data_IF_125729633849
#
_entry.id   IF_125729633849
#
_cell.length_a   1.000
_cell.length_b   1.000
_cell.length_c   1.000
_cell.angle_alpha   90.00
_cell.angle_beta   90.00
_cell.angle_gamma   90.00
#
_symmetry.space_group_name_H-M   'P 1'
#
loop_
_entity.id
_entity.type
_entity.pdbx_description
1 polymer ?
#
# COMPACT_ATOMS: atom_id res chain seq x y z
N UNK A 1 -8.79 19.77 -1.94
CA UNK A 1 -9.30 18.63 -2.59
C UNK A 1 -10.26 18.09 -1.73
N UNK A 2 -10.82 17.27 -1.75
CA UNK A 2 -11.27 15.81 -1.19
C UNK A 2 -10.59 14.52 -1.79
N UNK A 3 -10.04 13.95 -0.82
CA UNK A 3 -9.31 12.72 -1.44
C UNK A 3 -9.25 11.37 -0.23
N UNK A 4 -9.53 10.55 -0.77
CA UNK A 4 -10.25 9.24 -0.26
C UNK A 4 -8.70 8.53 -0.34
N UNK A 5 -8.09 8.34 0.71
CA UNK A 5 -7.17 7.09 0.75
C UNK A 5 -7.51 5.65 1.07
N UNK A 6 -7.79 4.42 -0.12
CA UNK A 6 -8.26 3.38 0.21
C UNK A 6 -7.09 2.53 0.63
N UNK A 7 -6.97 1.91 1.41
CA UNK A 7 -5.84 1.61 2.17
C UNK A 7 -6.28 0.01 2.39
N UNK A 8 -4.93 -1.35 2.60
CA UNK A 8 -5.26 -2.36 3.40
C UNK A 8 -5.01 -2.02 5.08
N UNK A 9 -5.57 -3.11 5.78
CA UNK A 9 -5.27 -2.74 7.16
C UNK A 9 -3.95 -3.46 7.50
N UNK A 10 -2.93 -2.51 7.48
CA UNK A 10 -1.82 -3.31 7.48
C UNK A 10 -0.70 -2.69 8.06
N UNK A 11 0.53 -2.66 8.45
CA UNK A 11 1.66 -1.83 8.74
C UNK A 11 2.22 -0.74 7.48
N UNK A 12 2.28 -1.60 6.56
CA UNK A 12 3.04 -1.26 5.37
C UNK A 12 1.95 -0.17 5.00
N UNK A 13 0.57 -0.03 5.00
CA UNK A 13 -0.38 0.51 4.56
C UNK A 13 0.03 2.01 5.27
N UNK A 14 0.15 1.53 6.44
CA UNK A 14 -0.23 2.39 7.75
C UNK A 14 1.34 3.74 7.80
N UNK A 15 2.45 2.94 7.47
CA UNK A 15 3.61 3.66 7.11
C UNK A 15 3.66 4.51 5.76
N UNK A 16 3.13 4.14 4.83
CA UNK A 16 2.60 4.80 3.38
C UNK A 16 1.67 5.67 3.50
N UNK A 17 0.63 5.80 4.96
CA UNK A 17 -0.18 6.68 4.87
C UNK A 17 0.22 7.75 5.60
N UNK A 18 1.61 7.56 6.77
CA UNK A 18 2.25 8.60 7.67
C UNK A 18 2.77 9.18 6.65
N UNK A 19 3.92 8.75 5.47
CA UNK A 19 4.80 9.18 4.66
C UNK A 19 3.79 10.39 4.04
N UNK A 20 2.48 10.24 3.28
CA UNK A 20 2.26 11.00 2.73
C UNK A 20 0.91 11.78 3.25
N UNK A 21 0.66 11.47 4.97
CA UNK A 21 0.04 12.90 5.57
C UNK A 21 0.43 14.71 5.18
N UNK A 22 1.68 14.67 5.70
CA UNK A 22 2.15 16.02 5.06
C UNK A 22 1.71 16.49 3.79
N UNK A 23 1.57 15.70 2.43
CA UNK A 23 1.04 16.32 1.57
C UNK A 23 -0.07 16.60 1.43
N UNK A 24 -1.11 15.43 2.36
CA UNK A 24 -2.35 15.83 2.23
C UNK A 24 -2.61 16.54 3.24
N UNK A 25 -2.16 17.57 4.15
CA UNK A 25 -2.40 18.44 5.01
C UNK A 25 -3.27 19.48 4.91
N UNK A 26 -3.40 20.31 3.80
CA UNK A 26 -4.10 21.45 3.11
C UNK A 26 -5.59 20.65 2.13
N UNK A 27 -5.79 19.26 2.47
CA UNK A 27 -6.71 18.65 2.20
C UNK A 27 -8.23 17.73 2.93
N UNK A 28 -8.96 17.68 2.70
CA UNK A 28 -10.07 17.12 3.06
C UNK A 28 -10.15 15.70 3.09
N UNK A 29 -9.47 14.80 3.99
CA UNK A 29 -9.00 13.07 3.85
C UNK A 29 -9.90 12.46 4.66
N UNK A 30 -10.27 11.58 4.04
CA UNK A 30 -10.84 10.00 4.92
C UNK A 30 -9.67 8.99 4.71
N UNK A 31 -10.11 7.98 5.01
CA UNK A 31 -9.58 6.79 4.83
C UNK A 31 -10.58 5.65 5.01
N UNK A 32 -10.51 5.12 3.72
CA UNK A 32 -10.72 3.53 3.89
C UNK A 32 -9.75 2.48 3.85
N UNK A 33 -10.25 1.54 5.19
CA UNK A 33 -9.68 0.24 5.17
C UNK A 33 -10.36 -0.76 4.58
N UNK A 34 -9.99 -1.74 4.06
CA UNK A 34 -9.67 -2.99 3.48
C UNK A 34 -9.10 -4.11 4.51
N UNK A 35 -9.49 -5.30 5.11
CA UNK A 35 -8.87 -6.21 5.69
C UNK A 35 -8.34 -7.38 4.74
N UNK A 36 -9.06 -7.10 3.73
CA UNK A 36 -8.35 -8.65 2.82
C UNK A 36 -7.19 -8.32 2.39
N UNK A 37 -6.02 -9.62 1.71
CA UNK A 37 -5.16 -9.28 1.43
C UNK A 37 -4.97 -10.83 0.27
N UNK A 38 -5.68 -10.37 -0.82
CA UNK A 38 -5.78 -11.40 -2.01
C UNK A 38 -6.99 -12.30 -1.70
N UNK A 39 -7.57 -13.29 -2.66
CA UNK A 39 -7.96 -14.57 -2.64
C UNK A 39 -7.85 -15.60 -1.17
N UNK A 40 -8.51 -16.68 -0.87
CA UNK A 40 -7.61 -17.43 -0.25
C UNK A 40 -8.05 -18.26 -1.30
N UNK A 41 -6.58 -19.44 -1.03
CA UNK A 41 -6.25 -20.32 -1.68
C UNK A 41 -6.80 -21.38 -1.11
N UNK A 42 -7.29 -22.51 -2.71
CA UNK A 42 -7.99 -23.74 -1.39
C UNK A 42 -6.73 -24.64 -1.79
N UNK A 43 -6.44 -25.15 0.18
CA UNK A 43 -5.21 -25.81 0.47
C UNK A 43 -4.07 -25.60 1.50
N UNK A 44 -4.71 -24.54 2.22
CA UNK A 44 -3.96 -24.00 3.35
C UNK A 44 -3.08 -22.69 3.14
N UNK A 45 -2.85 -22.24 4.22
CA UNK A 45 -1.63 -20.66 3.74
C UNK A 45 -0.49 -21.38 3.84
N UNK A 46 0.54 -21.33 2.82
CA UNK A 46 2.13 -21.81 3.23
C UNK A 46 2.50 -21.05 4.38
N UNK A 47 3.95 -21.43 4.72
CA UNK A 47 4.50 -21.26 6.29
C UNK A 47 4.75 -19.94 6.12
N UNK A 48 5.25 -19.30 4.73
CA UNK A 48 5.95 -18.04 4.64
C UNK A 48 5.34 -17.38 4.13
N UNK A 49 4.16 -17.41 3.75
CA UNK A 49 3.01 -16.28 3.74
C UNK A 49 2.30 -16.25 4.97
N UNK A 50 2.40 -17.28 5.90
CA UNK A 50 1.72 -16.63 7.10
C UNK A 50 2.08 -15.89 7.74
N UNK A 51 4.03 -16.15 7.86
CA UNK A 51 5.03 -15.31 8.21
C UNK A 51 4.45 -13.62 7.78
N UNK A 52 4.72 -13.64 6.91
CA UNK A 52 4.79 -12.33 6.23
C UNK A 52 3.21 -11.74 6.30
N UNK A 53 2.21 -13.00 6.65
CA UNK A 53 1.18 -11.76 6.74
C UNK A 53 1.46 -11.36 8.68
N UNK A 54 1.80 -12.04 9.44
CA UNK A 54 1.75 -11.76 10.91
C UNK A 54 2.78 -10.79 11.37
N UNK A 55 3.94 -10.32 10.24
CA UNK A 55 4.35 -9.26 10.38
C UNK A 55 3.87 -8.12 9.72
N UNK A 56 2.92 -8.25 8.77
CA UNK A 56 2.39 -7.00 7.69
C UNK A 56 1.01 -6.90 8.72
N UNK A 57 0.50 -7.53 9.31
CA UNK A 57 -1.00 -7.26 9.66
C UNK A 57 -1.10 -7.84 11.17
N UNK A 58 -1.10 -9.17 11.53
CA UNK A 58 -1.62 -10.00 13.18
C UNK A 58 -0.77 -9.35 14.04
N UNK A 59 0.90 -9.00 14.00
CA UNK A 59 1.38 -8.80 15.13
C UNK A 59 0.98 -6.83 15.16
N UNK A 60 1.22 -6.37 13.89
CA UNK A 60 1.30 -4.64 13.94
C UNK A 60 -0.84 -4.26 14.83
N UNK A 61 -1.52 -5.09 14.25
CA UNK A 61 -2.79 -4.31 14.58
C UNK A 61 -3.29 -5.45 16.22
N UNK A 62 -3.03 -6.21 16.22
CA UNK A 62 -3.46 -7.00 17.69
C UNK A 62 -2.62 -7.01 18.57
N UNK A 63 -1.52 -6.38 18.58
CA UNK A 63 -0.65 -6.47 19.58
C UNK A 63 0.09 -4.86 19.78
N UNK A 64 0.99 -4.27 18.39
CA UNK A 64 2.25 -3.08 18.66
C UNK A 64 1.20 -2.22 18.85
N UNK A 65 0.05 -1.79 17.62
CA UNK A 65 -0.72 -0.42 17.64
C UNK A 65 -1.08 -0.34 18.82
N UNK A 66 -2.30 -1.32 19.32
CA UNK A 66 -2.99 -1.10 20.94
C UNK A 66 -1.18 -1.09 22.13
N UNK A 67 -0.38 -1.52 21.94
CA UNK A 67 0.36 -1.23 23.20
C UNK A 67 0.96 0.38 22.69
N UNK A 68 0.88 1.01 21.68
CA UNK A 68 1.74 2.11 21.10
C UNK A 68 0.61 3.12 21.65
N UNK A 69 -0.94 3.07 21.09
CA UNK A 69 -1.70 3.99 21.71
C UNK A 69 -1.84 3.90 23.15
N UNK A 70 -2.09 2.68 23.85
CA UNK A 70 -2.05 2.51 25.52
C UNK A 70 -0.82 3.83 25.58
N UNK A 71 -0.09 3.62 25.70
CA UNK A 71 1.36 4.41 25.56
C UNK A 71 1.09 5.98 25.93
N UNK A 72 -0.04 6.19 24.53
CA UNK A 72 -0.05 7.69 24.99
C UNK A 72 0.88 8.87 24.34
N UNK A 73 1.88 8.81 23.78
CA UNK A 73 2.92 9.35 23.58
C UNK A 73 2.68 10.50 22.60
N UNK A 74 3.12 11.53 22.77
CA UNK A 74 3.25 12.73 21.63
C UNK A 74 2.86 12.31 20.30
N UNK A 75 2.30 13.27 19.80
CA UNK A 75 1.83 12.73 18.35
C UNK A 75 3.12 13.45 17.17
N UNK A 76 4.21 14.17 17.75
CA UNK A 76 4.86 14.85 17.10
C UNK A 76 6.45 13.89 17.13
N UNK A 77 6.85 14.05 15.87
CA UNK A 77 8.09 13.32 15.38
C UNK A 77 8.02 11.64 15.20
N UNK A 78 6.93 11.21 15.29
CA UNK A 78 6.40 9.86 15.15
C UNK A 78 5.51 9.48 14.25
N UNK A 79 5.63 8.46 13.29
CA UNK A 79 4.24 7.68 12.88
C UNK A 79 3.29 7.16 13.97
N UNK A 80 2.13 7.74 13.43
CA UNK A 80 0.79 7.30 14.17
C UNK A 80 0.04 6.17 13.66
N UNK A 81 -0.40 5.51 14.50
CA UNK A 81 -1.07 4.39 13.99
C UNK A 81 -2.73 4.59 13.57
N UNK A 82 -3.41 3.91 12.77
CA UNK A 82 -4.27 4.07 11.84
C UNK A 82 -5.35 4.79 13.10
N UNK A 83 -5.95 4.55 14.72
CA UNK A 83 -6.79 5.18 15.49
C UNK A 83 -6.02 6.35 15.80
N UNK A 84 -4.63 6.77 16.08
CA UNK A 84 -3.89 7.90 16.35
C UNK A 84 -4.12 9.26 14.87
N UNK A 85 -4.49 8.45 14.04
CA UNK A 85 -4.10 9.23 12.66
C UNK A 85 -5.73 10.19 12.71
N UNK A 86 -6.87 8.95 13.09
CA UNK A 86 -8.34 9.97 13.34
C UNK A 86 -7.94 10.81 14.30
N UNK A 87 -7.86 10.42 15.82
CA UNK A 87 -7.51 11.55 16.50
C UNK A 87 -6.97 12.32 16.98
N UNK A 88 -5.76 12.47 15.98
CA UNK A 88 -4.94 13.46 15.94
C UNK A 88 -4.95 14.29 14.95
N UNK A 89 -5.60 13.91 13.95
CA UNK A 89 -5.82 14.78 12.17
C UNK A 89 -7.14 14.98 12.23
N UNK A 90 -7.86 14.38 12.97
CA UNK A 90 -9.25 14.55 12.34
C UNK A 90 -9.90 13.79 11.17
N UNK A 91 -8.82 12.89 10.83
CA UNK A 91 -9.37 12.14 9.80
C UNK A 91 -10.16 10.65 9.82
N UNK A 92 -11.30 11.02 9.08
CA UNK A 92 -11.86 9.44 9.33
C UNK A 92 -11.33 8.32 8.99
N UNK A 93 -11.58 7.54 9.65
CA UNK A 93 -10.95 6.25 9.45
C UNK A 93 -12.23 5.05 9.48
N UNK A 94 -12.90 4.42 8.34
CA UNK A 94 -13.90 3.62 8.73
C UNK A 94 -13.11 2.30 7.53
N UNK A 95 -14.15 1.22 7.86
CA UNK A 95 -14.37 0.01 7.08
C UNK A 95 -14.46 0.50 5.34
N UNK A 96 -13.97 -0.36 4.59
CA UNK A 96 -14.28 0.12 3.18
C UNK A 96 -13.97 -1.40 2.60
N UNK A 97 -14.41 -2.55 2.46
CA UNK A 97 -14.19 -3.85 2.32
C UNK A 97 -14.54 -3.85 0.39
N UNK A 98 -15.53 -3.68 0.69
CA UNK A 98 -16.27 -3.17 -1.16
C UNK A 98 -17.08 -2.07 -1.73
N UNK A 99 -15.81 -1.18 -2.57
CA UNK A 99 -15.98 0.38 -2.95
C UNK A 99 -16.75 0.28 -4.22
N UNK A 100 -17.55 -0.81 -4.67
CA UNK A 100 -18.53 -0.42 -5.57
C UNK A 100 -19.58 -1.13 -5.61
N UNK A 101 -20.57 -1.39 -3.92
CA UNK A 101 -22.07 -1.49 -3.76
C UNK A 101 -22.06 -1.22 -2.21
N UNK A 102 -23.22 -1.52 -2.38
CA UNK A 102 -23.93 -1.57 -0.45
C UNK A 102 -22.86 -0.38 0.06
N UNK A 103 -22.87 -0.62 1.38
CA UNK A 103 -22.23 0.98 2.39
C UNK A 103 -21.10 1.05 1.98
N UNK A 104 -19.98 0.68 0.93
CA UNK A 104 -18.79 0.83 0.80
C UNK A 104 -19.02 2.00 -0.82
N UNK A 105 -19.71 2.27 -1.46
CA UNK A 105 -20.37 2.81 -2.72
C UNK A 105 -20.67 3.96 -1.82
N UNK A 106 -21.68 4.09 -0.72
CA UNK A 106 -22.77 4.96 -0.63
C UNK A 106 -21.58 6.54 0.09
N UNK A 107 -20.58 5.32 0.73
CA UNK A 107 -19.70 6.03 1.74
C UNK A 107 -18.74 7.16 0.89
N UNK A 108 -18.69 6.20 -0.59
CA UNK A 108 -17.68 7.18 -1.89
C UNK A 108 -18.87 8.51 -2.10
N UNK A 109 -20.01 7.90 -2.58
CA UNK A 109 -20.78 8.61 -3.12
C UNK A 109 -20.81 9.72 -2.03
N UNK A 110 -21.43 9.68 -0.90
CA UNK A 110 -21.61 10.67 -0.01
C UNK A 110 -20.51 11.54 0.37
N UNK A 111 -19.04 11.10 0.36
CA UNK A 111 -18.18 11.89 0.17
C UNK A 111 -17.71 12.46 -0.81
N UNK A 112 -17.92 12.13 -1.84
CA UNK A 112 -17.57 12.58 -3.34
C UNK A 112 -15.92 13.41 -3.75
N UNK A 113 -15.48 12.23 -3.26
CA UNK A 113 -14.14 12.76 -3.78
C UNK A 113 -13.76 13.00 -4.90
N UNK A 114 -12.19 14.23 -4.97
CA UNK A 114 -12.19 14.84 -6.18
C UNK A 114 -10.94 13.87 -6.97
N UNK A 115 -9.95 13.02 -5.54
CA UNK A 115 -9.68 11.41 -6.26
C UNK A 115 -9.49 10.50 -4.98
N UNK A 116 -9.04 9.69 -5.67
CA UNK A 116 -9.03 8.30 -4.79
C UNK A 116 -7.50 8.05 -5.24
N UNK A 117 -6.72 7.69 -3.95
CA UNK A 117 -5.60 7.49 -3.89
C UNK A 117 -5.65 6.04 -3.18
N UNK A 118 -5.14 4.80 -3.88
CA UNK A 118 -5.35 3.16 -3.77
C UNK A 118 -3.74 3.08 -2.97
N UNK A 119 -3.34 2.34 -2.05
CA UNK A 119 -2.01 1.93 -1.79
C UNK A 119 -2.36 0.01 -1.32
N UNK A 120 -2.04 -0.60 -1.83
CA UNK A 120 -2.13 -2.12 -1.14
C UNK A 120 -3.46 -2.31 -1.06
N UNK A 121 -4.63 -1.34 -1.22
CA UNK A 121 -6.25 -1.83 -0.67
C UNK A 121 -6.26 -3.33 -1.64
N UNK A 122 -6.89 -4.17 -1.17
CA UNK A 122 -6.98 -5.69 -1.34
C UNK A 122 -8.63 -5.70 -2.18
N UNK A 123 -8.97 -4.92 -2.42
CA UNK A 123 -10.52 -4.66 -3.34
C UNK A 123 -10.31 -4.09 -5.08
N UNK A 124 -10.95 -4.91 -6.15
CA UNK A 124 -10.90 -4.48 -7.22
C UNK A 124 -11.35 -3.57 -6.84
N UNK A 125 -11.71 -2.09 -8.12
CA UNK A 125 -12.71 -0.91 -8.59
C UNK A 125 -13.71 -1.49 -9.80
N UNK A 126 -14.65 -1.02 -10.03
CA UNK A 126 -15.02 -1.14 -11.00
C UNK A 126 -15.76 0.02 -11.46
N UNK A 127 -16.48 0.29 -12.38
CA UNK A 127 -16.67 1.35 -12.98
C UNK A 127 -17.62 2.20 -11.92
N UNK A 128 -18.30 1.54 -11.20
CA UNK A 128 -19.81 2.60 -10.32
C UNK A 128 -18.72 3.50 -9.29
N UNK A 129 -17.53 2.81 -8.93
CA UNK A 129 -16.54 3.43 -7.93
C UNK A 129 -15.57 4.36 -8.78
N UNK A 130 -15.27 4.18 -9.99
CA UNK A 130 -14.54 4.67 -11.06
C UNK A 130 -14.80 6.04 -11.28
N UNK A 131 -15.72 5.96 -11.66
CA UNK A 131 -16.81 7.31 -12.41
C UNK A 131 -17.29 8.52 -11.23
N UNK A 132 -16.69 8.25 -10.04
CA UNK A 132 -17.15 9.48 -8.70
C UNK A 132 -16.01 10.62 -8.57
N UNK A 133 -14.53 9.79 -8.61
CA UNK A 133 -13.30 10.94 -8.38
C UNK A 133 -12.83 11.66 -9.74
N UNK A 134 -13.32 13.02 -9.76
CA UNK A 134 -12.89 13.81 -11.40
C UNK A 134 -11.85 13.75 -11.35
N UNK A 135 -10.88 13.48 -10.40
CA UNK A 135 -9.24 13.12 -11.20
C UNK A 135 -9.01 12.06 -11.19
N UNK A 136 -10.31 11.08 -10.83
CA UNK A 136 -9.85 9.84 -11.17
C UNK A 136 -9.51 8.93 -9.82
N UNK A 137 -8.87 7.40 -10.17
CA UNK A 137 -7.93 6.79 -9.21
C UNK A 137 -6.56 6.08 -9.56
N UNK A 138 -5.66 6.65 -8.63
CA UNK A 138 -4.27 6.83 -8.83
C UNK A 138 -3.90 5.53 -7.39
N UNK A 139 -3.59 3.85 -8.45
CA UNK A 139 -2.68 3.37 -7.24
C UNK A 139 -1.32 3.26 -7.19
N UNK A 140 -0.50 3.41 -6.32
CA UNK A 140 1.05 3.13 -5.62
C UNK A 140 0.79 1.32 -5.86
N UNK A 141 1.35 0.85 -6.70
CA UNK A 141 1.49 -0.60 -7.25
C UNK A 141 3.11 -0.83 -6.32
N UNK A 142 3.31 -1.79 -5.53
CA UNK A 142 4.61 -2.29 -5.00
C UNK A 142 5.19 -3.24 -6.11
N UNK A 143 5.52 -2.96 -7.68
CA UNK A 143 6.13 -3.25 -8.86
C UNK A 143 6.61 -2.51 -9.79
N UNK A 144 7.04 -3.32 -10.48
CA UNK A 144 7.52 -2.50 -11.78
C UNK A 144 6.91 -2.53 -12.78
N UNK A 145 5.35 -1.81 -13.24
CA UNK A 145 4.92 -2.54 -14.14
C UNK A 145 5.56 -1.88 -15.47
N UNK A 146 4.94 -3.04 -16.38
CA UNK A 146 3.93 -3.60 -16.90
C UNK A 146 5.01 -5.33 -16.64
N UNK A 147 6.40 -5.21 -15.88
CA UNK A 147 7.12 -6.40 -16.17
C UNK A 147 5.97 -7.09 -14.65
N UNK A 148 5.40 -6.63 -13.37
CA UNK A 148 5.26 -7.26 -12.38
C UNK A 148 3.94 -7.02 -11.95
N UNK A 149 2.90 -7.23 -12.49
CA UNK A 149 1.61 -6.97 -11.93
C UNK A 149 0.70 -8.22 -11.33
N UNK A 150 -0.26 -7.37 -10.42
CA UNK A 150 -0.65 -8.55 -9.03
C UNK A 150 0.11 -8.30 -8.19
N UNK A 151 0.37 -9.80 -7.23
CA UNK A 151 0.25 -9.72 -5.66
C UNK A 151 2.03 -9.81 -5.25
N UNK A 152 2.08 -9.59 -4.38
CA UNK A 152 4.03 -9.54 -4.13
C UNK A 152 4.71 -9.76 -5.61
N UNK A 153 4.16 -8.40 -6.06
CA UNK A 153 5.42 -8.19 -6.90
C UNK A 153 6.52 -7.72 -6.45
N UNK A 154 7.61 -7.23 -5.49
CA UNK A 154 8.47 -7.17 -4.70
C UNK A 154 9.68 -8.81 -4.35
N UNK A 155 8.60 -10.35 -4.09
CA UNK A 155 8.62 -11.20 -4.35
C UNK A 155 9.12 -11.73 -5.84
N UNK A 156 8.45 -11.71 -6.50
CA UNK A 156 8.80 -12.17 -8.08
C UNK A 156 10.08 -10.89 -8.51
N UNK A 157 10.21 -10.27 -8.64
CA UNK A 157 11.24 -9.51 -9.19
C UNK A 157 12.87 -9.98 -8.16
N UNK A 158 12.88 -10.15 -6.57
CA UNK A 158 13.58 -11.19 -6.31
C UNK A 158 14.27 -12.48 -7.20
N UNK A 159 12.70 -13.02 -6.87
CA UNK A 159 12.88 -14.93 -7.75
C UNK A 159 13.32 -14.49 -9.18
N UNK A 160 13.54 -13.45 -9.79
CA UNK A 160 14.07 -13.41 -10.67
C UNK A 160 15.62 -12.65 -11.17
N UNK A 161 16.13 -12.60 -10.04
CA UNK A 161 17.27 -11.84 -9.85
C UNK A 161 17.73 -10.67 -10.27
N UNK A 162 16.44 -9.77 -9.90
CA UNK A 162 16.46 -8.47 -10.73
C UNK A 162 17.37 -7.36 -9.67
N UNK A 163 17.97 -6.63 -9.65
CA UNK A 163 19.07 -5.63 -9.39
C UNK A 163 18.52 -4.29 -8.47
N UNK A 164 17.10 -3.84 -8.55
CA UNK A 164 16.15 -3.11 -8.63
C UNK A 164 15.12 -3.56 -8.20
N UNK A 165 14.10 -3.13 -7.28
CA UNK A 165 12.83 -3.58 -7.46
C UNK A 165 12.62 -1.62 -7.46
N UNK A 166 10.97 -1.91 -7.28
CA UNK A 166 10.81 -0.24 -7.44
C UNK A 166 8.87 -0.67 -7.21
N UNK A 167 8.40 0.77 -6.93
CA UNK A 167 6.93 0.97 -7.43
C UNK A 167 6.66 1.73 -8.76
N UNK A 168 5.25 1.60 -8.97
CA UNK A 168 4.76 2.26 -10.09
C UNK A 168 3.65 3.15 -9.48
N UNK A 169 3.15 4.32 -9.81
CA UNK A 169 1.82 5.32 -10.09
C UNK A 169 1.50 4.99 -10.80
N UNK A 170 0.23 4.87 -10.59
CA UNK A 170 -0.45 4.50 -12.24
C UNK A 170 -2.47 4.74 -12.19
N UNK A 171 -2.58 4.79 -13.45
CA UNK A 171 -4.46 5.15 -13.06
C UNK A 171 -4.89 3.56 -13.05
N UNK A 172 -6.13 3.77 -12.00
CA UNK A 172 -6.69 2.64 -12.28
C UNK A 172 -8.05 3.45 -13.40
N UNK A 173 -8.15 2.28 -14.24
CA UNK A 173 -9.33 3.10 -15.51
C UNK A 173 -10.54 2.10 -15.41
N UNK A 174 -10.25 0.92 -14.93
CA UNK A 174 -11.20 -0.27 -15.16
C UNK A 174 -10.83 -1.32 -14.50
N UNK A 175 -11.73 -2.92 -14.46
CA UNK A 175 -11.59 -3.50 -13.40
C UNK A 175 -10.24 -4.43 -13.60
N UNK A 176 -9.45 -4.15 -14.40
CA UNK A 176 -8.07 -5.18 -14.64
C UNK A 176 -7.26 -4.62 -13.90
N UNK A 177 -6.63 -5.34 -13.35
CA UNK A 177 -5.54 -5.55 -12.30
C UNK A 177 -3.89 -4.76 -13.29
N UNK A 178 -3.53 -3.56 -12.41
CA UNK A 178 -2.42 -2.99 -12.89
C UNK A 178 -2.24 -2.58 -14.12
N UNK A 179 -2.99 -2.48 -14.68
CA UNK A 179 -2.57 -2.23 -16.67
C UNK A 179 -3.28 -0.91 -17.05
N UNK A 180 -3.56 -0.17 -16.04
CA UNK A 180 -4.07 1.19 -16.54
C UNK A 180 -2.53 2.35 -16.67
N UNK A 181 -2.28 3.49 -17.52
CA UNK A 181 -1.80 4.03 -18.05
C UNK A 181 -0.59 4.46 -16.29
N UNK A 182 0.33 4.45 -16.75
CA UNK A 182 1.34 4.26 -15.77
C UNK A 182 1.79 6.40 -15.80
N UNK A 183 1.65 7.15 -14.41
CA UNK A 183 2.24 8.10 -14.08
C UNK A 183 3.77 7.99 -14.04
N UNK A 184 3.96 7.01 -13.50
CA UNK A 184 5.63 6.97 -12.78
C UNK A 184 6.20 5.84 -12.00
N UNK A 185 7.44 6.06 -12.28
CA UNK A 185 8.21 4.74 -11.34
C UNK A 185 8.92 5.07 -10.55
N UNK A 186 9.24 4.78 -9.00
CA UNK A 186 10.60 4.56 -8.39
C UNK A 186 11.13 3.88 -7.91
N UNK A 187 12.77 3.64 -8.26
CA UNK A 187 13.39 2.22 -8.38
C UNK A 187 14.31 2.49 -6.55
N UNK A 188 14.82 1.54 -5.81
CA UNK A 188 15.55 1.02 -5.34
C UNK A 188 16.66 -0.62 -5.28
N UNK A 189 17.94 -0.45 -5.38
CA UNK A 189 18.48 -1.40 -5.11
C UNK A 189 17.71 -2.39 -4.00
N UNK A 190 17.55 -3.78 -5.08
CA UNK A 190 17.97 -5.09 -3.98
C UNK A 190 19.17 -5.10 -3.37
N UNK A 191 18.77 -5.97 -2.44
CA UNK A 191 19.46 -5.92 -0.89
C UNK A 191 19.10 -7.46 -0.24
N UNK A 192 20.13 -8.15 -1.03
CA UNK A 192 20.19 -9.63 -0.65
C UNK A 192 20.43 -9.81 0.83
N UNK A 193 20.76 -8.62 2.24
CA UNK A 193 21.37 -8.64 3.64
C UNK A 193 19.82 -8.32 3.89
N UNK A 194 18.61 -7.88 3.02
CA UNK A 194 17.17 -7.25 3.64
C UNK A 194 16.27 -9.12 3.64
N UNK A 195 15.42 -8.68 4.78
CA UNK A 195 14.09 -9.65 4.43
C UNK A 195 12.98 -9.00 3.21
N UNK A 196 12.71 -9.81 2.64
CA UNK A 196 10.98 -9.27 2.12
C UNK A 196 10.55 -8.30 2.44
N UNK A 197 9.82 -8.46 3.52
CA UNK A 197 9.23 -7.44 4.48
C UNK A 197 9.67 -6.17 4.58
N UNK A 198 11.36 -6.10 4.96
CA UNK A 198 12.27 -4.89 4.90
C UNK A 198 12.07 -3.91 3.33
N UNK A 199 12.44 -5.38 2.15
CA UNK A 199 12.06 -4.79 0.86
C UNK A 199 11.27 -4.05 0.43
N UNK A 200 10.07 -4.58 1.06
CA UNK A 200 8.66 -3.82 0.60
C UNK A 200 8.75 -2.42 1.20
N UNK A 201 9.09 -2.90 2.64
CA UNK A 201 9.28 -1.23 3.53
C UNK A 201 9.85 -0.64 2.60
N UNK A 202 11.16 -0.46 1.94
CA UNK A 202 12.44 0.01 1.27
C UNK A 202 11.46 1.24 0.12
N UNK A 203 10.19 0.21 -0.20
CA UNK A 203 9.86 1.09 -1.48
C UNK A 203 8.99 2.35 -1.52
N UNK A 204 8.03 2.39 0.12
CA UNK A 204 7.10 3.20 0.19
C UNK A 204 7.85 5.04 0.25
N UNK A 205 8.94 5.12 1.08
CA UNK A 205 9.49 6.54 0.61
C UNK A 205 9.46 7.14 -0.49
N UNK A 206 10.41 6.54 -1.54
CA UNK A 206 10.14 7.07 -3.05
C UNK A 206 8.77 7.07 -3.58
N UNK A 207 8.13 5.71 -3.55
CA UNK A 207 6.61 5.65 -4.17
C UNK A 207 5.93 7.13 -3.32
N UNK A 208 5.68 6.48 -2.18
CA UNK A 208 5.34 7.82 -1.72
C UNK A 208 5.58 9.55 -2.10
N UNK A 209 6.90 9.70 -2.25
CA UNK A 209 7.25 11.07 -2.72
C UNK A 209 6.47 11.14 -4.65
N UNK A 210 6.53 9.96 -4.93
CA UNK A 210 6.23 10.13 -6.73
C UNK A 210 4.64 10.30 -6.30
N UNK A 211 3.66 9.97 -5.15
CA UNK A 211 2.44 10.13 -5.34
C UNK A 211 1.92 12.11 -4.88
N UNK A 212 2.92 11.91 -3.80
CA UNK A 212 2.36 13.16 -2.92
C UNK A 212 2.81 14.18 -4.48
N UNK A 213 3.70 14.12 -5.18
CA UNK A 213 3.91 14.74 -6.68
C UNK A 213 3.01 15.31 -7.31
N UNK A 214 2.48 13.96 -7.48
CA UNK A 214 0.91 13.80 -8.37
C UNK A 214 -0.44 14.24 -8.05
N UNK A 215 -0.06 14.61 -6.51
CA UNK A 215 -1.43 15.11 -6.37
C UNK A 215 -1.09 16.49 -5.83
N UNK A 216 0.02 17.37 -5.63
CA UNK A 216 0.14 18.53 -6.17
C UNK A 216 0.35 19.02 -7.27
N UNK A 217 0.61 18.34 -8.22
CA UNK A 217 0.17 18.84 -9.84
C UNK A 217 -0.99 18.68 -10.01
N UNK A 218 -1.85 17.70 -9.47
CA UNK A 218 -3.36 18.12 -9.39
C UNK A 218 -3.98 18.71 -8.57
N UNK A 219 -3.46 19.25 -7.85
CA UNK A 219 -4.00 20.09 -6.88
C UNK A 219 -4.17 21.60 -7.30
N UNK A 220 -2.61 21.87 -8.38
CA UNK A 220 -2.11 22.79 -9.09
C UNK A 220 -3.58 22.99 -10.69
N UNK A 221 -4.14 21.76 -10.95
CA UNK A 221 -5.15 21.87 -12.20
C UNK A 221 -3.96 21.53 -13.24
N UNK A 222 -2.82 21.32 -12.92
CA UNK A 222 -2.29 20.51 -14.07
C UNK A 222 -2.92 19.31 -14.54
N UNK A 223 -2.72 18.63 -15.50
CA UNK A 223 -2.88 16.87 -16.28
C UNK A 223 -1.66 15.88 -15.82
N UNK A 224 -1.85 14.94 -15.56
CA UNK A 224 -0.60 14.20 -15.37
C UNK A 224 -0.12 13.22 -16.63
N UNK A 225 1.07 13.57 -16.89
CA UNK A 225 1.23 12.52 -18.14
C UNK A 225 1.66 11.33 -17.66
N UNK A 226 0.99 10.58 -18.59
CA UNK A 226 0.82 9.11 -18.68
C UNK A 226 1.67 8.44 -20.20
N UNK A 227 1.49 7.12 -19.79
CA UNK A 227 2.10 6.05 -20.39
C UNK A 227 1.22 5.04 -20.61
N UNK A 228 0.96 4.55 -21.52
CA UNK A 228 0.04 3.20 -22.04
C UNK A 228 0.78 1.89 -21.75
N UNK A 229 0.87 0.95 -20.74
CA UNK A 229 1.30 0.20 -20.88
C UNK A 229 0.99 -1.06 -21.87
N UNK A 230 2.19 -1.99 -22.45
CA UNK A 230 1.89 -3.35 -22.84
C UNK A 230 2.59 -4.24 -23.00
N UNK A 231 2.71 -5.50 -22.95
CA UNK A 231 2.64 -6.67 -22.46
C UNK A 231 2.73 -7.08 -20.90
N UNK A 232 3.89 -7.40 -20.14
CA UNK A 232 4.01 -7.51 -18.84
C UNK A 232 3.45 -8.97 -18.38
N UNK A 233 3.30 -9.11 -17.21
CA UNK A 233 2.82 -10.69 -16.62
C UNK A 233 1.76 -10.24 -15.56
N UNK A 234 1.06 -10.92 -15.29
CA UNK A 234 0.34 -10.88 -13.90
C UNK A 234 0.41 -12.30 -13.17
N UNK A 235 0.79 -11.97 -12.15
CA UNK A 235 1.11 -12.96 -10.89
C UNK A 235 -0.01 -12.86 -9.53
N UNK A 236 -0.54 -13.89 -9.83
CA UNK A 236 -1.34 -14.46 -8.24
C UNK A 236 -0.18 -14.98 -7.06
N UNK A 237 -0.83 -15.50 -6.08
CA UNK A 237 0.06 -15.44 -4.83
C UNK A 237 1.48 -16.52 -5.28
N UNK A 238 2.18 -16.73 -4.63
CA UNK A 238 3.37 -18.08 -4.44
C UNK A 238 2.81 -19.20 -4.62
N UNK A 239 3.21 -20.23 -5.14
CA UNK A 239 2.67 -21.44 -4.91
C UNK A 239 3.52 -21.49 -3.67
N UNK A 240 3.21 -22.88 -2.95
CA UNK A 240 4.32 -23.78 -1.88
C UNK A 240 5.74 -23.67 -2.32
N UNK A 241 5.86 -24.57 -3.72
CA UNK A 241 7.02 -24.79 -4.17
C UNK A 241 8.11 -23.23 -4.69
N UNK A 242 7.17 -22.53 -4.97
CA UNK A 242 8.08 -20.96 -5.57
C UNK A 242 8.82 -20.46 -4.10
N UNK A 243 8.03 -21.12 -2.74
CA UNK A 243 8.05 -20.05 -1.52
C UNK A 243 9.58 -21.24 -1.24
N UNK A 244 9.32 -22.18 -1.72
CA UNK A 244 10.69 -22.98 -0.86
C UNK A 244 11.89 -23.26 -1.79
N UNK A 245 11.67 -22.31 -3.08
CA UNK A 245 12.49 -21.83 -3.84
C UNK A 245 13.16 -20.43 -3.66
N UNK A 246 12.34 -19.64 -2.98
CA UNK A 246 12.53 -18.57 -2.43
C UNK A 246 13.89 -18.66 -1.05
N UNK A 247 13.11 -19.80 0.07
CA UNK A 247 13.99 -19.59 1.06
C UNK A 247 15.34 -20.19 1.10
N UNK A 248 15.59 -21.61 -0.40
CA UNK A 248 16.74 -22.11 -0.58
C UNK A 248 18.02 -21.09 -0.98
N UNK A 249 17.21 -20.35 -2.01
CA UNK A 249 18.04 -18.87 -2.33
C UNK A 249 18.74 -18.25 -1.24
N UNK A 250 18.29 -18.51 -0.06
CA UNK A 250 18.67 -17.84 1.11
C UNK A 250 17.94 -16.43 1.28
N UNK A 251 17.26 -16.09 0.29
CA UNK A 251 16.10 -14.79 1.41
C UNK A 251 15.19 -15.55 2.16
N UNK A 252 14.60 -14.07 2.82
CA UNK A 252 13.97 -14.20 3.84
C UNK A 252 12.71 -13.54 4.11
N UNK A 253 11.79 -13.84 5.26
CA UNK A 253 10.14 -13.29 4.72
C UNK A 253 10.58 -11.92 5.62
N UNK A 254 10.91 -12.58 6.96
CA UNK A 254 10.85 -11.24 7.74
C UNK A 254 12.76 -11.31 8.67
N UNK A 255 12.30 -10.41 9.43
CA UNK A 255 13.96 -10.57 10.35
C UNK A 255 13.86 -9.81 11.83
N UNK A 256 14.30 -9.52 12.82
CA UNK A 256 13.99 -9.25 14.35
C UNK A 256 14.74 -7.87 14.16
N UNK A 257 15.13 -7.57 13.29
CA UNK A 257 15.60 -5.88 13.21
C UNK A 257 14.82 -5.08 12.36
N UNK A 258 14.23 -5.73 11.13
CA UNK A 258 12.78 -5.17 10.37
C UNK A 258 12.18 -4.78 11.30
N UNK A 259 11.51 -5.58 12.47
CA UNK A 259 10.60 -5.10 13.07
C UNK A 259 11.16 -3.33 14.11
N UNK A 260 12.32 -3.98 14.90
CA UNK A 260 13.43 -2.61 15.52
C UNK A 260 13.58 -1.33 14.60
N UNK A 261 13.87 -1.53 13.17
CA UNK A 261 13.47 -0.48 12.00
C UNK A 261 12.41 0.02 12.04
N UNK A 262 11.79 -0.43 11.94
CA UNK A 262 9.91 -0.08 11.51
C UNK A 262 9.56 0.49 12.69
N UNK A 263 9.20 -0.36 14.40
CA UNK A 263 8.68 0.42 15.08
C UNK A 263 9.42 1.63 15.65
N UNK A 264 10.92 1.29 15.40
CA UNK A 264 11.53 2.89 16.12
C UNK A 264 10.96 3.95 15.38
N UNK A 265 10.17 4.55 14.48
CA UNK A 265 9.23 5.35 13.75
C UNK A 265 8.43 5.40 14.76
N UNK A 266 7.59 4.49 14.94
CA UNK A 266 6.50 4.82 16.14
C UNK A 266 6.59 5.29 17.57
N UNK A 267 7.53 5.22 17.67
CA UNK A 267 7.85 6.02 19.26
C UNK A 267 9.07 7.10 19.21
N UNK A 268 8.91 8.16 20.29
CA UNK A 268 9.58 9.03 20.51
C UNK A 268 11.17 8.79 20.89
N UNK A 269 12.28 9.16 20.50
CA UNK A 269 13.67 8.35 20.92
C UNK A 269 13.36 9.61 22.46
N UNK A 270 13.87 8.46 23.91
CA UNK A 270 13.65 9.14 24.99
C UNK A 270 15.34 9.96 25.33
#
# INVERSE_FOLDING_TARGET
>A
MRILCCLNADVVSNVALNLLLPALARHEVRVGLTSRIGAAQNGGEPYPRRELRAAEQLLPLEVIFPLIEQAGQPNAGRYLTFAEVERARGIQVSPLPNPNAGDGLALIEAFAPHLILSIRYGAIFKSAALTIPKLGVLNLHAGLLPAYRGVLATFRALMADEQEIGCTLHYITDGTIDTGPVVGQATVAADARRSLFAQVLSLYPPGVALMAGAVARLDAGERLETHVQSGGTYYSYPSADEWDEFLRRGWRVSDASDFRELYGNYVVPG
#
